data_IF_640137784922
#
_entry.id   IF_640137784922
#
_cell.length_a   1.000
_cell.length_b   1.000
_cell.length_c   1.000
_cell.angle_alpha   90.00
_cell.angle_beta   90.00
_cell.angle_gamma   90.00
#
_symmetry.space_group_name_H-M   'P 1'
#
loop_
_entity.id
_entity.type
_entity.pdbx_description
1 polymer ?
#
# COMPACT_ATOMS: atom_id res chain seq x y z
N UNK A 1 89.24 16.97 40.16
CA UNK A 1 88.23 16.36 39.08
C UNK A 1 86.89 17.18 39.24
N UNK A 2 86.82 18.46 39.42
CA UNK A 2 85.63 19.43 39.83
C UNK A 2 84.13 18.71 38.27
N UNK A 3 83.01 18.50 39.16
CA UNK A 3 81.99 18.05 38.19
C UNK A 3 81.36 19.13 37.75
N UNK A 4 80.45 19.54 36.50
CA UNK A 4 79.67 20.32 36.23
C UNK A 4 78.40 20.01 36.50
N UNK A 5 77.74 20.99 37.42
CA UNK A 5 76.35 21.14 37.84
C UNK A 5 75.43 20.88 36.31
N UNK A 6 74.32 19.49 36.39
CA UNK A 6 73.59 19.40 35.70
C UNK A 6 72.38 20.57 35.21
N UNK A 7 71.74 20.89 33.73
CA UNK A 7 70.93 21.55 33.42
C UNK A 7 69.73 21.07 33.79
N UNK A 8 68.57 21.57 34.64
CA UNK A 8 67.01 20.92 34.83
C UNK A 8 66.38 21.47 33.33
N UNK A 9 66.05 20.41 32.31
CA UNK A 9 65.46 20.54 31.61
C UNK A 9 64.03 20.59 31.97
N UNK A 10 63.41 21.57 31.72
CA UNK A 10 61.68 21.73 31.68
C UNK A 10 61.00 20.72 30.86
N UNK A 11 60.38 19.90 30.77
CA UNK A 11 59.89 19.09 30.11
C UNK A 11 58.26 19.31 30.23
N UNK A 12 58.23 20.29 28.66
CA UNK A 12 56.78 21.05 28.57
C UNK A 12 55.82 19.63 28.02
N UNK A 13 54.96 19.80 28.76
CA UNK A 13 53.87 18.57 28.28
C UNK A 13 53.24 19.17 27.04
N UNK A 14 52.82 18.15 25.98
CA UNK A 14 52.35 18.48 25.02
C UNK A 14 50.98 18.98 25.04
N UNK A 15 49.78 19.78 24.35
CA UNK A 15 49.00 20.36 24.67
C UNK A 15 47.96 19.13 24.17
N UNK A 16 46.81 18.74 24.70
CA UNK A 16 45.95 18.00 24.80
C UNK A 16 45.02 18.79 23.14
N UNK A 17 45.41 17.40 22.30
CA UNK A 17 44.40 17.61 21.13
C UNK A 17 43.37 17.49 21.44
N UNK A 18 42.47 18.61 20.94
CA UNK A 18 41.27 18.03 20.96
C UNK A 18 40.63 17.28 20.07
N UNK A 19 39.62 16.45 20.42
CA UNK A 19 38.85 15.50 19.81
C UNK A 19 38.01 16.21 19.15
N UNK A 20 38.01 15.55 17.90
CA UNK A 20 36.89 16.18 16.80
C UNK A 20 35.38 15.36 16.96
N UNK A 21 34.49 16.05 17.14
CA UNK A 21 33.20 15.97 17.44
C UNK A 21 32.73 14.04 16.62
N UNK A 22 32.96 13.35 17.67
CA UNK A 22 32.50 12.05 16.72
C UNK A 22 31.23 12.16 15.78
N UNK A 23 30.96 11.98 14.91
CA UNK A 23 29.79 12.43 13.70
C UNK A 23 28.95 11.03 14.25
N UNK A 24 27.79 11.26 15.04
CA UNK A 24 26.48 10.60 15.41
C UNK A 24 26.35 9.90 13.92
N UNK A 25 25.63 8.83 13.97
CA UNK A 25 25.44 7.62 13.20
C UNK A 25 24.24 8.31 12.51
N UNK A 26 24.02 8.42 11.40
CA UNK A 26 22.45 9.54 10.67
C UNK A 26 21.38 7.95 11.46
N UNK A 27 21.08 8.59 12.38
CA UNK A 27 19.80 8.00 12.93
C UNK A 27 18.29 8.11 11.96
N UNK A 28 18.37 6.63 11.69
CA UNK A 28 16.76 6.52 10.96
C UNK A 28 15.61 7.19 11.05
N UNK A 29 14.86 8.15 10.40
CA UNK A 29 14.06 9.67 11.51
C UNK A 29 13.11 8.88 10.50
N UNK A 30 12.05 8.66 11.99
CA UNK A 30 10.69 7.87 11.50
C UNK A 30 10.54 9.53 11.27
N UNK A 31 9.38 9.52 10.14
CA UNK A 31 8.67 10.58 9.48
C UNK A 31 7.13 10.96 10.66
N UNK A 32 7.04 11.53 10.97
CA UNK A 32 6.03 11.71 12.46
C UNK A 32 5.02 12.22 11.84
N UNK A 33 3.79 11.56 12.20
CA UNK A 33 2.67 11.34 11.63
C UNK A 33 1.57 12.93 11.63
N UNK A 34 1.26 13.47 10.69
CA UNK A 34 0.84 14.30 11.07
C UNK A 34 -0.75 14.25 11.41
N UNK A 35 -1.37 14.76 12.29
CA UNK A 35 -2.43 14.95 13.19
C UNK A 35 -3.80 14.09 12.75
N UNK A 36 -3.85 14.27 11.45
CA UNK A 36 -4.68 13.88 10.31
C UNK A 36 -4.05 12.38 9.81
N UNK A 37 -3.58 11.37 10.66
CA UNK A 37 -2.82 10.42 10.54
C UNK A 37 -3.64 9.74 9.10
N UNK A 38 -2.99 9.87 7.96
CA UNK A 38 -3.24 9.83 6.86
C UNK A 38 -3.26 8.31 6.62
N UNK A 39 -4.41 7.82 5.68
CA UNK A 39 -4.49 6.56 5.90
C UNK A 39 -3.26 5.49 5.42
N UNK A 40 -2.14 6.27 4.79
CA UNK A 40 -1.09 5.87 3.98
C UNK A 40 0.15 5.37 5.43
N UNK A 41 0.26 6.51 6.38
CA UNK A 41 0.72 6.08 7.33
C UNK A 41 0.55 4.50 8.32
N UNK A 42 -0.91 4.30 8.22
CA UNK A 42 -1.40 3.66 9.10
C UNK A 42 -1.27 1.77 8.20
N UNK A 43 -1.17 2.43 6.85
CA UNK A 43 -0.82 0.78 6.12
C UNK A 43 0.32 1.20 5.96
N UNK A 44 1.51 1.60 6.30
CA UNK A 44 2.57 1.69 5.84
C UNK A 44 3.04 0.45 7.38
N UNK A 45 2.42 1.47 8.77
CA UNK A 45 2.28 0.50 9.93
C UNK A 45 1.81 -0.85 10.16
N UNK A 46 0.94 -1.01 8.77
CA UNK A 46 0.22 -2.45 9.23
C UNK A 46 1.11 -3.48 8.12
N UNK A 47 1.75 -2.51 7.25
CA UNK A 47 2.83 -3.36 6.56
C UNK A 47 4.02 -4.09 7.53
N UNK A 48 4.10 -3.21 8.28
CA UNK A 48 5.28 -3.01 9.05
C UNK A 48 5.47 -4.37 9.96
N UNK A 49 4.28 -4.66 10.62
CA UNK A 49 3.65 -5.50 11.47
C UNK A 49 4.03 -6.88 10.99
N UNK A 50 4.30 -7.24 9.71
CA UNK A 50 4.69 -8.23 9.19
C UNK A 50 6.05 -8.45 9.16
N UNK A 51 6.88 -7.69 9.71
CA UNK A 51 8.12 -7.93 9.18
C UNK A 51 8.59 -9.15 10.14
N UNK A 52 8.22 -9.20 11.67
CA UNK A 52 7.88 -10.58 12.99
C UNK A 52 7.52 -11.80 12.48
N UNK A 53 6.59 -11.83 11.46
CA UNK A 53 6.26 -12.88 10.94
C UNK A 53 7.20 -13.53 9.86
N UNK A 54 7.53 -15.61 10.44
CA UNK A 54 7.77 -16.35 9.68
C UNK A 54 6.95 -16.51 8.30
N UNK A 55 7.29 -16.21 7.00
CA UNK A 55 6.92 -16.28 5.73
C UNK A 55 7.58 -17.00 4.70
N UNK A 56 7.78 -17.95 4.48
CA UNK A 56 7.98 -18.97 3.24
C UNK A 56 7.33 -18.29 1.97
N UNK A 57 8.18 -18.13 0.98
CA UNK A 57 8.07 -17.41 -0.31
C UNK A 57 7.61 -18.47 -0.85
N UNK A 58 5.99 -18.66 -1.08
CA UNK A 58 5.01 -19.56 -2.27
C UNK A 58 3.92 -18.92 -2.75
N UNK A 59 4.53 -19.36 -4.09
CA UNK A 59 2.94 -18.61 -5.46
C UNK A 59 2.16 -19.72 -5.84
N UNK A 60 1.87 -20.90 -5.18
CA UNK A 60 1.35 -22.18 -5.53
C UNK A 60 -0.17 -21.26 -5.55
N UNK A 61 -1.05 -21.89 -6.40
CA UNK A 61 -2.40 -21.46 -6.73
C UNK A 61 -2.51 -22.49 -5.29
N UNK A 62 -3.70 -21.69 -4.70
CA UNK A 62 -4.55 -22.25 -3.62
C UNK A 62 -5.79 -22.12 -3.63
N UNK A 63 -6.91 -22.87 -3.23
CA UNK A 63 -8.17 -22.42 -3.35
C UNK A 63 -8.36 -21.73 -1.71
N UNK A 64 -8.79 -20.37 -1.86
CA UNK A 64 -9.29 -19.68 -0.78
C UNK A 64 -10.60 -19.56 -0.59
N UNK A 65 -10.98 -19.00 0.52
CA UNK A 65 -12.32 -18.33 0.88
C UNK A 65 -13.02 -17.21 0.34
N UNK A 66 -13.70 -16.72 -0.15
CA UNK A 66 -14.21 -15.57 -0.40
C UNK A 66 -15.38 -15.34 0.39
N UNK A 67 -15.21 -13.81 0.89
CA UNK A 67 -14.64 -13.03 0.90
C UNK A 67 -13.79 -13.21 2.02
N UNK A 68 -12.54 -12.01 2.12
CA UNK A 68 -11.36 -12.39 3.15
C UNK A 68 -10.67 -13.84 3.01
N UNK A 69 -10.76 -14.49 2.24
CA UNK A 69 -9.66 -14.94 1.56
C UNK A 69 -8.18 -14.69 1.43
N UNK A 70 -7.58 -15.87 2.73
CA UNK A 70 -5.73 -16.06 2.59
C UNK A 70 -5.04 -17.01 2.51
N UNK A 71 -4.32 -17.40 1.96
CA UNK A 71 -3.39 -18.55 2.15
C UNK A 71 -2.85 -18.64 4.08
N UNK A 72 -2.53 -20.22 4.27
CA UNK A 72 -2.06 -19.91 5.59
C UNK A 72 -0.65 -18.99 5.71
N UNK A 73 -0.70 -18.44 6.93
CA UNK A 73 0.43 -17.07 7.50
C UNK A 73 1.37 -17.79 7.13
N UNK A 74 2.06 -19.12 6.92
CA UNK A 74 3.35 -19.42 6.83
C UNK A 74 3.75 -19.40 5.56
N UNK A 75 2.75 -18.89 4.46
CA UNK A 75 3.11 -19.19 3.02
C UNK A 75 2.78 -17.38 2.62
N UNK A 76 3.42 -16.64 1.95
CA UNK A 76 3.25 -15.49 1.17
C UNK A 76 4.01 -15.06 0.09
N UNK A 77 3.75 -14.30 -0.72
CA UNK A 77 4.67 -13.54 -1.79
C UNK A 77 4.27 -12.14 -1.90
N UNK A 78 5.04 -11.48 -2.48
CA UNK A 78 4.99 -9.90 -2.46
C UNK A 78 3.90 -9.39 -2.24
N UNK A 79 2.86 -9.72 -2.44
CA UNK A 79 1.47 -9.21 -3.04
C UNK A 79 0.52 -9.33 -1.52
N UNK A 80 0.69 -11.03 -0.91
CA UNK A 80 0.09 -10.66 0.29
C UNK A 80 0.68 -10.08 0.73
N UNK A 81 1.70 -9.36 1.47
CA UNK A 81 2.09 -8.34 1.87
C UNK A 81 1.44 -6.79 2.22
N UNK A 82 1.11 -6.54 0.93
CA UNK A 82 0.14 -5.69 0.59
C UNK A 82 -1.31 -5.87 0.76
N UNK A 83 -2.01 -7.45 0.57
CA UNK A 83 -3.28 -7.81 0.63
C UNK A 83 -3.55 -7.44 2.26
N UNK A 84 -2.53 -8.26 3.14
CA UNK A 84 -2.68 -8.50 4.50
C UNK A 84 -2.69 -7.20 5.56
N UNK A 85 -1.97 -6.13 4.61
CA UNK A 85 -2.04 -4.46 5.03
C UNK A 85 -3.03 -3.85 4.92
N UNK A 86 -3.95 -3.60 4.08
CA UNK A 86 -5.17 -3.40 3.40
C UNK A 86 -6.34 -4.13 4.10
N UNK A 87 -5.83 -5.42 4.62
CA UNK A 87 -7.26 -6.50 5.02
C UNK A 87 -6.82 -5.53 6.60
N UNK A 88 -5.78 -5.40 7.16
CA UNK A 88 -5.88 -5.23 8.50
C UNK A 88 -6.44 -3.56 9.13
N UNK A 89 -6.63 -2.67 7.99
CA UNK A 89 -7.36 -1.22 7.61
C UNK A 89 -8.76 -1.64 7.18
N UNK A 90 -9.28 -2.95 7.22
CA UNK A 90 -10.33 -3.14 7.30
C UNK A 90 -10.95 -3.35 5.18
N UNK A 91 -10.00 -2.79 4.82
CA UNK A 91 -10.12 -3.07 2.94
C UNK A 91 -9.62 -4.89 2.55
N UNK A 92 -10.78 -5.14 1.80
CA UNK A 92 -10.69 -6.78 1.31
C UNK A 92 -10.07 -6.39 -0.13
N UNK A 93 -8.91 -6.48 -0.42
CA UNK A 93 -8.04 -6.36 -2.00
C UNK A 93 -8.95 -7.47 -2.50
N UNK A 94 -9.46 -8.95 -2.43
CA UNK A 94 -9.91 -9.84 -3.13
C UNK A 94 -11.76 -9.48 -3.34
N UNK A 95 -12.02 -8.60 -3.00
CA UNK A 95 -13.24 -8.11 -2.96
C UNK A 95 -13.50 -7.21 -4.06
N UNK A 96 -12.25 -6.15 -4.03
CA UNK A 96 -12.07 -5.27 -4.48
C UNK A 96 -11.87 -5.06 -5.92
N UNK A 97 -10.97 -5.94 -6.06
CA UNK A 97 -10.13 -6.77 -7.56
C UNK A 97 -11.63 -7.34 -8.44
N UNK A 98 -12.40 -8.28 -7.63
CA UNK A 98 -12.97 -8.64 -8.01
C UNK A 98 -14.11 -8.10 -8.70
N UNK A 99 -14.84 -6.69 -7.95
CA UNK A 99 -15.87 -5.65 -8.47
C UNK A 99 -15.06 -5.07 -9.42
N UNK A 100 -13.95 -4.65 -9.48
CA UNK A 100 -13.42 -3.92 -10.15
C UNK A 100 -13.26 -4.04 -11.74
N UNK A 101 -13.44 -6.10 -11.90
CA UNK A 101 -13.33 -6.84 -12.90
C UNK A 101 -11.92 -6.87 -13.62
N UNK A 102 -11.11 -6.63 -13.07
CA UNK A 102 -9.56 -6.33 -13.69
C UNK A 102 -8.93 -7.42 -13.79
N UNK A 103 -9.24 -8.17 -13.12
CA UNK A 103 -8.65 -9.85 -13.45
C UNK A 103 -9.08 -10.89 -14.50
N UNK A 104 -8.99 -11.79 -14.24
CA UNK A 104 -9.30 -13.29 -15.26
C UNK A 104 -11.06 -14.03 -14.86
N UNK A 105 -11.23 -13.04 -13.26
CA UNK A 105 -12.57 -13.93 -12.63
C UNK A 105 -12.55 -14.83 -11.40
N UNK A 106 -10.78 -14.91 -11.07
CA UNK A 106 -10.95 -16.21 -10.40
C UNK A 106 -10.26 -15.56 -8.79
N UNK A 107 -11.12 -15.91 -7.69
CA UNK A 107 -11.21 -15.14 -6.86
C UNK A 107 -10.15 -15.44 -6.07
N UNK A 108 -9.37 -16.67 -6.09
CA UNK A 108 -8.47 -17.19 -5.28
C UNK A 108 -7.30 -16.83 -5.61
N UNK A 109 -6.53 -16.30 -6.94
CA UNK A 109 -5.56 -15.79 -7.33
C UNK A 109 -5.46 -14.04 -7.59
N UNK A 110 -6.25 -13.88 -8.59
CA UNK A 110 -6.51 -12.54 -9.12
C UNK A 110 -5.68 -11.43 -8.28
N UNK A 111 -6.31 -11.09 -7.30
CA UNK A 111 -5.42 -10.02 -5.94
C UNK A 111 -3.76 -10.67 -5.56
N UNK A 112 -3.50 -11.71 -6.07
CA UNK A 112 -2.34 -12.35 -5.54
C UNK A 112 -1.34 -11.95 -6.64
N UNK A 113 -2.22 -11.53 -8.00
CA UNK A 113 -0.97 -11.22 -9.13
C UNK A 113 -0.77 -9.69 -9.10
N UNK A 114 0.72 -9.43 -9.17
CA UNK A 114 0.99 -7.76 -9.03
C UNK A 114 0.66 -7.50 -10.47
N UNK A 115 0.39 -7.58 -11.62
CA UNK A 115 -0.30 -7.11 -12.87
C UNK A 115 -1.75 -7.14 -12.57
N UNK A 116 -2.64 -7.51 -11.96
CA UNK A 116 -3.79 -8.12 -12.08
C UNK A 116 -4.11 -6.41 -10.26
N UNK A 117 -3.09 -6.54 -9.84
CA UNK A 117 -3.11 -5.12 -8.79
C UNK A 117 -3.23 -4.18 -9.06
N UNK A 118 -1.89 -3.95 -10.13
CA UNK A 118 -1.30 -2.68 -10.52
C UNK A 118 -2.56 -2.07 -11.77
N UNK A 119 -3.08 -2.91 -12.39
CA UNK A 119 -4.29 -2.35 -13.00
C UNK A 119 -5.37 -1.94 -12.27
N UNK A 120 -5.59 -2.83 -10.70
CA UNK A 120 -6.84 -2.25 -10.01
C UNK A 120 -6.55 -0.62 -9.37
N UNK A 121 -5.73 -0.68 -8.74
CA UNK A 121 -4.58 0.44 -8.01
C UNK A 121 -4.70 1.54 -9.16
N UNK A 122 -4.16 1.44 -10.36
CA UNK A 122 -4.39 1.95 -11.49
C UNK A 122 -5.83 2.67 -12.21
N UNK A 123 -7.04 2.03 -11.63
CA UNK A 123 -8.29 2.12 -12.06
C UNK A 123 -8.92 2.90 -10.70
N UNK A 124 -8.48 2.15 -9.46
CA UNK A 124 -9.12 3.12 -8.36
C UNK A 124 -8.66 3.82 -7.38
N UNK A 125 -7.46 3.87 -7.86
CA UNK A 125 -6.42 4.90 -6.60
C UNK A 125 -6.08 5.71 -7.80
N UNK A 126 -5.48 6.24 -7.11
CA UNK A 126 -4.94 7.89 -7.43
C UNK A 126 -3.61 7.14 -8.13
N UNK A 127 -3.54 7.72 -9.39
CA UNK A 127 -2.54 7.24 -10.29
C UNK A 127 -1.33 8.84 -10.12
N UNK A 128 0.16 8.01 -9.32
CA UNK A 128 1.14 9.03 -9.37
C UNK A 128 2.11 8.82 -10.11
N UNK A 129 3.10 10.40 -10.58
CA UNK A 129 4.15 10.06 -11.26
C UNK A 129 5.34 9.32 -10.92
N UNK A 130 5.66 8.40 -11.84
CA UNK A 130 7.14 7.61 -11.35
C UNK A 130 8.41 8.89 -12.01
N UNK A 131 8.53 9.46 -10.37
CA UNK A 131 9.77 10.07 -10.70
C UNK A 131 10.87 9.61 -10.00
N UNK A 132 12.20 9.97 -9.97
CA UNK A 132 13.66 10.06 -9.45
C UNK A 132 13.81 10.58 -8.19
N UNK A 133 12.93 11.13 -7.52
CA UNK A 133 13.03 11.81 -6.27
C UNK A 133 12.20 11.47 -4.79
N UNK A 134 12.92 10.92 -4.19
CA UNK A 134 12.50 10.22 -3.15
C UNK A 134 11.00 10.81 -2.36
N UNK A 135 11.19 11.83 -2.28
CA UNK A 135 10.14 13.03 -1.50
C UNK A 135 8.84 12.74 -2.22
N UNK A 136 8.98 12.08 -3.73
CA UNK A 136 7.50 12.07 -4.18
C UNK A 136 6.70 11.16 -3.47
N UNK A 137 7.59 9.96 -2.92
CA UNK A 137 6.98 8.59 -2.64
C UNK A 137 6.62 8.94 -1.34
N UNK A 138 5.43 8.98 -0.72
CA UNK A 138 4.67 8.76 0.58
C UNK A 138 4.33 7.79 1.13
N UNK A 139 4.43 7.64 2.71
CA UNK A 139 4.13 6.38 3.13
C UNK A 139 2.60 5.78 3.20
N UNK A 140 2.53 4.57 2.66
CA UNK A 140 1.54 3.93 2.04
C UNK A 140 1.51 3.90 0.95
N UNK A 141 2.16 4.30 0.05
CA UNK A 141 1.91 4.78 -1.50
C UNK A 141 2.32 3.01 -1.77
N UNK A 142 1.60 2.95 -2.59
CA UNK A 142 2.60 1.58 -3.81
C UNK A 142 2.86 1.50 -5.11
N UNK A 143 4.06 0.45 -4.64
CA UNK A 143 5.00 1.19 -6.18
C UNK A 143 4.45 -0.43 -6.73
N UNK A 144 5.05 -0.78 -8.08
CA UNK A 144 5.11 -2.01 -8.22
C UNK A 144 6.38 -1.54 -9.44
N UNK A 145 7.21 -3.12 -9.77
CA UNK A 145 8.29 -2.95 -10.18
C UNK A 145 8.90 -4.14 -11.34
N UNK A 146 9.44 -3.93 -12.87
CA UNK A 146 9.84 -5.15 -13.48
C UNK A 146 10.94 -5.16 -13.24
N UNK A 147 11.25 -6.27 -12.95
CA UNK A 147 12.60 -7.34 -12.65
C UNK A 147 12.94 -7.67 -13.77
N UNK A 148 13.98 -7.50 -15.15
CA UNK A 148 13.38 -8.46 -16.11
C UNK A 148 15.00 -9.17 -15.85
N UNK A 149 15.59 -9.01 -14.99
CA UNK A 149 16.82 -10.02 -14.43
C UNK A 149 16.18 -11.69 -14.22
N UNK A 150 14.89 -11.54 -13.44
CA UNK A 150 14.14 -12.67 -12.93
C UNK A 150 13.60 -13.21 -14.52
N UNK A 151 13.84 -14.98 -14.44
CA UNK A 151 13.35 -16.16 -15.22
C UNK A 151 12.14 -16.12 -15.65
N UNK A 152 11.34 -16.11 -14.81
CA UNK A 152 9.70 -16.71 -14.58
C UNK A 152 8.93 -15.52 -14.77
N UNK A 153 7.90 -15.53 -15.80
CA UNK A 153 7.43 -14.08 -16.13
C UNK A 153 6.65 -13.37 -14.71
N UNK A 154 5.85 -14.58 -13.71
CA UNK A 154 5.31 -13.86 -12.47
C UNK A 154 6.28 -13.47 -11.80
N UNK A 155 7.48 -13.78 -11.48
CA UNK A 155 8.71 -13.13 -10.87
C UNK A 155 9.70 -12.05 -11.57
N UNK A 156 9.15 -11.25 -12.50
CA UNK A 156 9.26 -10.65 -13.69
C UNK A 156 8.74 -9.27 -12.60
N UNK A 157 7.80 -9.00 -12.46
CA UNK A 157 6.82 -8.16 -11.82
C UNK A 157 6.59 -8.41 -9.96
N UNK A 158 6.77 -7.20 -9.33
CA UNK A 158 6.79 -6.68 -7.93
C UNK A 158 5.99 -5.56 -7.24
N UNK A 159 5.79 -6.03 -6.21
CA UNK A 159 5.08 -5.10 -5.63
C UNK A 159 5.53 -4.22 -4.29
N UNK A 160 5.51 -3.29 -3.71
CA UNK A 160 5.59 -3.09 -2.06
C UNK A 160 5.10 -1.87 -1.89
N UNK A 161 4.95 -1.65 -0.63
CA UNK A 161 4.04 -0.53 0.08
C UNK A 161 5.12 0.61 0.60
N UNK A 162 5.37 1.89 0.10
CA UNK A 162 6.66 2.92 0.59
C UNK A 162 5.92 2.87 2.62
N UNK A 163 7.41 2.66 3.11
CA UNK A 163 7.49 2.87 4.57
C UNK A 163 7.47 4.32 5.03
N UNK A 164 7.22 4.65 6.03
CA UNK A 164 7.32 5.71 6.98
C UNK A 164 8.75 5.60 7.63
N UNK A 165 9.93 4.72 7.19
CA UNK A 165 10.96 5.00 7.96
C UNK A 165 12.31 5.57 6.49
N UNK A 166 12.79 6.16 6.79
CA UNK A 166 14.17 6.96 6.26
C UNK A 166 15.03 6.25 6.53
N UNK A 167 15.85 5.97 5.12
CA UNK A 167 17.14 5.35 5.00
C UNK A 167 18.47 5.84 5.27
N UNK A 168 19.26 6.05 5.67
CA UNK A 168 20.36 6.98 5.93
C UNK A 168 21.09 7.53 4.64
N UNK A 169 20.67 6.37 3.42
CA UNK A 169 20.43 7.29 2.21
C UNK A 169 19.65 8.06 2.07
N UNK A 170 18.70 8.68 2.63
CA UNK A 170 17.64 9.69 2.78
C UNK A 170 16.39 9.57 2.05
N UNK A 171 16.43 8.50 1.24
CA UNK A 171 15.45 7.68 0.86
C UNK A 171 14.26 6.38 1.44
N UNK A 172 12.35 6.84 1.42
CA UNK A 172 12.12 5.75 2.43
C UNK A 172 12.16 4.54 2.21
N UNK A 173 12.32 3.42 3.28
CA UNK A 173 12.43 2.13 2.82
C UNK A 173 10.84 1.76 2.50
N UNK A 174 11.07 0.46 1.54
CA UNK A 174 9.74 -0.24 1.05
C UNK A 174 9.80 -1.53 2.12
N UNK A 175 8.39 -1.77 1.93
CA UNK A 175 8.36 -3.17 2.79
C UNK A 175 7.89 -3.85 1.92
N UNK A 176 8.56 -5.13 1.46
CA UNK A 176 8.19 -6.23 0.07
C UNK A 176 8.15 -7.31 1.06
N UNK A 177 8.39 -8.58 0.16
CA UNK A 177 8.55 -10.13 0.21
C UNK A 177 9.16 -10.48 -0.97
N UNK A 178 10.82 -10.69 -1.21
CA UNK A 178 11.33 -10.67 -2.28
C UNK A 178 11.63 -12.32 -2.16
N UNK A 179 11.33 -13.48 -1.10
CA UNK A 179 11.98 -14.68 -1.18
C UNK A 179 12.17 -14.88 -0.05
N UNK A 180 12.55 -14.06 1.13
CA UNK A 180 13.06 -13.98 2.57
C UNK A 180 11.58 -13.88 3.73
N UNK A 181 10.47 -13.94 3.15
CA UNK A 181 9.49 -13.19 4.00
C UNK A 181 9.71 -11.44 3.57
N UNK A 182 8.63 -10.92 4.56
CA UNK A 182 8.45 -9.50 4.83
C UNK A 182 9.48 -8.88 5.13
N UNK A 183 10.36 -7.66 4.46
CA UNK A 183 11.24 -6.88 4.54
C UNK A 183 11.51 -5.75 4.38
N UNK A 184 12.48 -5.19 5.48
CA UNK A 184 12.44 -3.24 4.84
C UNK A 184 13.40 -3.22 4.56
N UNK A 185 13.84 -2.46 3.30
CA UNK A 185 14.91 -2.77 2.41
C UNK A 185 14.61 -1.52 1.89
N UNK A 186 16.17 -0.44 2.07
CA UNK A 186 16.83 0.48 1.09
C UNK A 186 16.60 -0.12 -0.38
N UNK A 187 15.28 0.03 -0.88
CA UNK A 187 15.35 -0.60 -2.27
C UNK A 187 14.36 0.18 -2.90
N UNK A 188 13.97 1.40 -3.20
CA UNK A 188 13.13 1.96 -3.73
C UNK A 188 13.30 2.20 -5.26
N UNK A 189 14.83 2.48 -5.72
CA UNK A 189 14.95 2.64 -6.77
C UNK A 189 16.06 1.44 -7.06
N UNK A 190 16.26 0.62 -6.62
CA UNK A 190 16.84 -1.16 -7.06
C UNK A 190 16.11 -1.26 -8.46
N UNK A 191 15.14 -1.60 -8.44
CA UNK A 191 14.41 -2.38 -9.74
C UNK A 191 13.76 -0.92 -10.49
N UNK A 192 13.56 -1.20 -11.83
CA UNK A 192 12.72 -0.42 -12.66
C UNK A 192 10.84 -0.51 -11.90
N UNK A 193 11.07 1.10 -11.63
CA UNK A 193 9.43 1.71 -11.14
C UNK A 193 8.59 1.15 -12.17
N UNK A 194 7.42 0.85 -12.20
CA UNK A 194 6.17 0.66 -13.71
C UNK A 194 5.09 1.09 -13.31
N UNK A 195 4.62 1.15 -11.76
CA UNK A 195 3.51 2.13 -11.16
C UNK A 195 3.72 2.98 -9.67
N UNK A 196 2.81 3.76 -9.37
CA UNK A 196 2.91 4.75 -8.27
C UNK A 196 1.98 5.20 -8.09
N UNK A 197 0.94 4.51 -6.90
CA UNK A 197 -0.23 4.75 -6.61
C UNK A 197 -0.79 5.01 -5.31
N UNK A 198 -1.72 5.38 -4.91
CA UNK A 198 -2.46 5.59 -4.00
C UNK A 198 -3.78 5.52 -3.60
N UNK A 199 -3.82 4.65 -2.47
CA UNK A 199 -5.66 4.03 -2.41
C UNK A 199 -5.55 4.01 -1.10
N UNK A 200 -6.82 4.55 -0.65
CA UNK A 200 -7.48 4.51 0.59
C UNK A 200 -8.49 4.05 0.55
N UNK A 201 -9.60 3.44 -0.30
CA UNK A 201 -10.34 2.80 -0.49
C UNK A 201 -11.72 3.23 -0.87
N UNK A 202 -12.66 3.05 -1.59
CA UNK A 202 -13.67 3.37 -2.13
C UNK A 202 -14.26 4.70 -2.03
N UNK A 203 -14.44 4.78 -0.11
CA UNK A 203 -15.14 5.89 0.28
C UNK A 203 -13.93 7.46 0.53
N UNK A 204 -13.16 6.86 0.16
CA UNK A 204 -11.91 7.79 0.76
C UNK A 204 -10.92 8.71 -0.31
N UNK A 205 -11.18 8.24 -1.25
CA UNK A 205 -10.43 9.02 -2.46
C UNK A 205 -11.05 10.35 -2.73
N UNK A 206 -12.65 10.68 -2.51
CA UNK A 206 -12.86 12.06 -2.42
C UNK A 206 -11.67 13.08 -2.10
N UNK A 207 -11.72 14.19 -2.58
CA UNK A 207 -10.59 15.13 -2.21
C UNK A 207 -11.59 15.79 -1.32
N UNK A 208 -11.25 16.43 0.00
CA UNK A 208 -12.20 17.41 0.76
C UNK A 208 -12.35 18.50 -0.19
N UNK A 209 -13.21 18.71 -0.70
CA UNK A 209 -13.81 20.08 -1.87
C UNK A 209 -14.53 20.32 -2.69
N UNK A 210 -15.28 19.06 -3.23
CA UNK A 210 -16.79 19.21 -3.65
C UNK A 210 -17.63 19.45 -2.64
N UNK A 211 -17.66 20.39 -3.16
CA UNK A 211 -18.63 21.67 -2.45
C UNK A 211 -20.26 20.63 -2.05
N UNK A 212 -20.31 20.55 -0.85
CA UNK A 212 -22.42 20.71 -0.86
C UNK A 212 -22.95 21.23 -1.63
N UNK A 213 -23.58 20.70 -2.74
CA UNK A 213 -24.73 20.96 -3.01
C UNK A 213 -25.44 21.96 -2.31
N UNK A 214 -26.14 23.16 -2.15
CA UNK A 214 -26.89 23.70 -0.56
C UNK A 214 -27.78 23.45 -1.80
N UNK A 215 -28.47 22.94 -1.40
CA UNK A 215 -30.09 22.57 -1.93
C UNK A 215 -30.68 24.31 -1.36
N UNK A 216 -30.99 24.86 -3.07
CA UNK A 216 -32.09 26.15 -3.07
C UNK A 216 -32.75 26.05 -1.48
N UNK A 217 -33.55 26.95 -0.40
CA UNK A 217 -34.56 27.12 0.55
C UNK A 217 -36.03 27.23 -0.63
N UNK A 218 -36.15 27.21 -2.22
CA UNK A 218 -36.89 27.42 -3.39
C UNK A 218 -37.71 26.12 -2.96
N UNK A 219 -37.23 25.20 -3.43
CA UNK A 219 -37.86 23.75 -3.39
C UNK A 219 -38.61 23.32 -2.22
N UNK A 220 -39.09 23.60 -1.43
CA UNK A 220 -39.77 23.17 -0.02
C UNK A 220 -41.42 23.73 -0.42
N UNK A 221 -41.67 24.56 -1.52
CA UNK A 221 -43.05 25.12 -1.71
C UNK A 221 -43.64 24.43 -2.96
N UNK A 222 -44.40 23.05 -2.97
CA UNK A 222 -44.84 22.50 -4.33
C UNK A 222 -45.93 21.74 -3.99
N UNK A 223 -46.88 22.46 -3.30
CA UNK A 223 -48.66 21.59 -3.17
C UNK A 223 -48.63 20.84 -3.77
N UNK A 224 -49.41 19.52 -2.64
CA UNK A 224 -50.23 18.66 -2.88
C UNK A 224 -51.49 18.42 -3.86
N UNK A 225 -51.85 17.55 -4.40
CA UNK A 225 -53.60 17.55 -5.53
C UNK A 225 -53.10 16.29 -5.79
N UNK A 226 -54.10 15.87 -4.91
CA UNK A 226 -54.46 14.53 -5.51
C UNK A 226 -55.09 14.28 -6.69
N UNK A 227 -54.86 12.90 -7.41
CA UNK A 227 -56.08 12.70 -8.20
C UNK A 227 -56.28 11.15 -8.12
N UNK A 228 -57.58 10.69 -8.50
CA UNK A 228 -58.36 9.37 -7.53
C UNK A 228 -57.59 8.05 -8.65
N UNK A 229 -57.84 6.96 -8.23
CA UNK A 229 -57.44 5.80 -8.24
C UNK A 229 -58.72 5.48 -9.34
N UNK A 230 -58.21 5.22 -10.64
CA UNK A 230 -59.36 4.21 -11.31
C UNK A 230 -58.80 2.83 -11.17
N UNK A 231 -60.16 1.80 -10.53
CA UNK A 231 -60.61 0.82 -10.56
C UNK A 231 -60.35 0.38 -12.24
N UNK A 232 -59.20 -0.61 -12.80
CA UNK A 232 -59.88 -1.39 -14.28
C UNK A 232 -60.02 -3.19 -13.59
N UNK A 233 -61.13 -3.21 -14.22
CA UNK A 233 -62.16 -4.52 -13.87
C UNK A 233 -60.87 -5.76 -14.25
N UNK A 234 -60.73 -6.95 -13.89
CA UNK A 234 -61.16 -8.13 -14.21
C UNK A 234 -61.23 -8.65 -15.23
N UNK A 235 -60.93 -8.89 -16.39
CA UNK A 235 -61.20 -10.05 -17.67
C UNK A 235 -60.55 -11.29 -17.84
N UNK A 236 -61.33 -12.30 -17.30
CA UNK A 236 -61.11 -13.49 -17.45
C UNK A 236 -61.31 -14.28 -18.61
N UNK A 237 -60.58 -15.23 -18.91
CA UNK A 237 -60.71 -16.03 -20.43
C UNK A 237 -59.04 -17.24 -20.17
N UNK A 238 -59.66 -18.30 -19.70
CA UNK A 238 -60.37 -19.75 -20.22
C UNK A 238 -58.85 -20.38 -20.93
N UNK A 239 -58.87 -21.42 -20.98
CA UNK A 239 -57.83 -22.72 -21.45
C UNK A 239 -58.10 -23.38 -22.97
N UNK A 240 -57.30 -23.82 -23.72
CA UNK A 240 -57.59 -24.83 -24.09
C UNK A 240 -56.66 -25.22 -24.41
N UNK A 241 -56.08 -26.84 -24.42
CA UNK A 241 -55.34 -27.50 -24.30
C UNK A 241 -54.93 -28.15 -25.81
N UNK A 242 -53.69 -28.71 -26.00
CA UNK A 242 -53.78 -29.68 -26.78
C UNK A 242 -52.21 -30.82 -26.55
N UNK A 243 -52.73 -31.81 -26.17
CA UNK A 243 -51.67 -32.83 -26.34
C UNK A 243 -51.43 -33.35 -27.78
N UNK A 244 -50.45 -33.97 -27.88
CA UNK A 244 -49.85 -34.99 -28.96
C UNK A 244 -48.67 -34.87 -29.78
N UNK A 245 -47.97 -35.04 -29.85
CA UNK A 245 -47.03 -36.52 -29.72
C UNK A 245 -45.59 -36.33 -28.75
#
# INVERSE_FOLDING_TARGET
GTRPLGLLQHCTLPAASQAAPRSTPASTRWLAPKENSDFGTRLAAAARRQLDEFVVYNAAYRRISYPRGDVSSLFGVCTDVVIRAYRDLGIDLQVAVQQARVGSGDRNIDHRRTETLRRFFGRAGTNLPVTTFAEDYLPGDIVTYARPQNTGPASRSHIAIVSDVIAPSGRPLIIHNRGWGPQLEDALFVDRITGHYRYAGADRTTPAGETARRLDPHELTGTTLHKPVRRARSARATATGRTVR
#
